data_IF_275009363106
#
_entry.id   IF_275009363106
#
_cell.length_a   1.000
_cell.length_b   1.000
_cell.length_c   1.000
_cell.angle_alpha   90.00
_cell.angle_beta   90.00
_cell.angle_gamma   90.00
#
_symmetry.space_group_name_H-M   'P 1'
#
loop_
_entity.id
_entity.type
_entity.pdbx_description
1 polymer ?
#
# COMPACT_ATOMS: atom_id res chain seq x y z
N UNK A 1 -15.22 42.46 38.82
CA UNK A 1 -14.53 40.99 39.52
C UNK A 1 -14.83 39.82 38.98
N UNK A 2 -15.93 39.70 38.39
CA UNK A 2 -16.72 38.80 37.74
C UNK A 2 -15.74 38.36 36.06
N UNK A 3 -15.68 39.12 35.74
CA UNK A 3 -14.82 39.20 34.31
C UNK A 3 -13.56 38.65 34.42
N UNK A 4 -12.56 39.05 34.75
CA UNK A 4 -11.29 38.21 35.97
C UNK A 4 -11.36 36.82 35.87
N UNK A 5 -12.63 36.12 36.98
CA UNK A 5 -12.72 35.07 36.95
C UNK A 5 -12.86 33.96 35.32
N UNK A 6 -14.01 34.58 34.82
CA UNK A 6 -14.54 34.15 33.45
C UNK A 6 -13.23 33.76 32.44
N UNK A 7 -11.70 35.01 32.54
CA UNK A 7 -10.92 35.03 32.02
C UNK A 7 -9.77 33.72 31.96
N UNK A 8 -9.95 33.18 33.32
CA UNK A 8 -9.00 32.51 34.03
C UNK A 8 -9.76 31.13 33.56
N UNK A 9 -10.56 31.15 33.84
CA UNK A 9 -11.59 29.69 33.52
C UNK A 9 -11.31 29.83 31.58
N UNK A 10 -11.14 30.50 30.99
CA UNK A 10 -10.85 30.47 29.49
C UNK A 10 -9.72 30.01 29.23
N UNK A 11 -8.43 30.26 30.16
CA UNK A 11 -7.29 30.15 29.48
C UNK A 11 -6.90 28.59 30.24
N UNK A 12 -7.44 28.48 31.33
CA UNK A 12 -7.74 26.75 31.65
C UNK A 12 -7.62 25.64 30.70
N UNK A 13 -8.95 26.18 30.26
CA UNK A 13 -9.38 25.40 29.24
C UNK A 13 -9.10 25.12 27.81
N UNK A 14 -7.83 26.55 27.75
CA UNK A 14 -7.22 26.25 26.23
C UNK A 14 -5.92 26.03 26.69
N UNK A 15 -5.13 25.95 27.78
CA UNK A 15 -4.12 25.01 28.70
C UNK A 15 -4.74 23.72 28.32
N UNK A 16 -6.04 22.88 28.89
CA UNK A 16 -6.07 21.42 28.56
C UNK A 16 -6.21 20.86 27.50
N UNK A 17 -6.95 22.09 26.38
CA UNK A 17 -6.87 21.58 25.29
C UNK A 17 -5.37 21.31 24.53
N UNK A 18 -4.88 22.41 24.44
CA UNK A 18 -3.12 22.10 23.54
C UNK A 18 -2.42 21.07 24.68
N UNK A 19 -2.61 21.14 25.98
CA UNK A 19 -1.78 19.65 26.59
C UNK A 19 -2.67 18.31 25.83
N UNK A 20 -3.52 18.16 25.85
CA UNK A 20 -4.70 17.15 25.32
C UNK A 20 -3.59 16.60 23.74
N UNK A 21 -3.90 17.80 22.49
CA UNK A 21 -3.52 17.91 21.16
C UNK A 21 -1.77 17.24 21.57
N UNK A 22 -1.02 17.82 22.43
CA UNK A 22 0.35 17.37 22.51
C UNK A 22 0.40 16.00 22.72
N UNK A 23 -0.47 15.36 23.65
CA UNK A 23 0.08 14.56 23.87
C UNK A 23 -0.16 13.29 23.38
N UNK A 24 -1.71 13.73 22.28
CA UNK A 24 -2.34 12.88 20.86
C UNK A 24 -1.06 13.01 19.75
N UNK A 25 -0.51 14.31 19.35
CA UNK A 25 0.09 14.25 18.91
C UNK A 25 1.69 13.25 18.76
N UNK A 26 2.17 13.70 20.16
CA UNK A 26 3.64 12.64 20.99
C UNK A 26 3.02 11.33 20.25
N UNK A 27 2.21 10.62 21.42
CA UNK A 27 1.84 9.21 20.79
C UNK A 27 1.64 9.11 19.77
N UNK A 28 1.51 9.44 18.46
CA UNK A 28 1.18 9.16 17.04
C UNK A 28 2.37 9.15 16.86
N UNK A 29 2.72 10.54 16.70
CA UNK A 29 4.33 10.71 16.56
C UNK A 29 5.01 9.13 16.63
N UNK A 30 5.04 8.73 17.82
CA UNK A 30 5.99 7.59 18.52
C UNK A 30 5.29 6.21 17.69
N UNK A 31 4.00 6.08 17.60
CA UNK A 31 3.58 4.81 16.60
C UNK A 31 4.32 4.76 15.29
N UNK A 32 3.88 5.99 14.80
CA UNK A 32 3.88 5.95 12.93
C UNK A 32 5.74 5.93 12.83
N UNK A 33 6.74 6.49 13.70
CA UNK A 33 7.91 6.61 13.81
C UNK A 33 8.85 4.80 13.99
N UNK A 34 8.03 4.49 15.07
CA UNK A 34 8.30 2.88 15.19
C UNK A 34 7.80 2.12 13.92
N UNK A 35 6.68 1.74 13.47
CA UNK A 35 6.17 1.48 12.38
C UNK A 35 6.92 1.99 11.14
N UNK A 36 7.01 2.75 10.72
CA UNK A 36 8.09 3.16 9.66
C UNK A 36 9.86 2.52 9.90
N UNK A 37 10.25 2.70 11.00
CA UNK A 37 11.49 1.88 11.30
C UNK A 37 11.61 0.13 11.54
N UNK A 38 10.16 -0.60 11.60
CA UNK A 38 10.16 -2.00 11.55
C UNK A 38 9.90 -1.91 9.82
N UNK A 39 9.27 -1.29 8.61
CA UNK A 39 9.13 -1.66 7.51
C UNK A 39 10.35 -1.27 6.72
N UNK A 40 11.38 -0.58 7.17
CA UNK A 40 12.72 -0.43 6.75
C UNK A 40 13.47 -1.53 5.90
N UNK A 41 13.64 -2.57 7.33
CA UNK A 41 14.16 -4.40 6.72
C UNK A 41 13.09 -4.83 5.87
N UNK A 42 12.15 -4.44 5.71
CA UNK A 42 11.55 -5.37 4.13
C UNK A 42 11.49 -4.23 3.04
N UNK A 43 11.39 -2.81 3.53
CA UNK A 43 11.45 -2.14 2.13
C UNK A 43 12.93 -2.36 1.34
N UNK A 44 13.84 -2.55 1.43
CA UNK A 44 15.32 -3.29 1.44
C UNK A 44 15.52 -4.40 0.82
N UNK A 45 14.39 -5.16 0.66
CA UNK A 45 14.90 -6.88 0.46
C UNK A 45 14.27 -6.47 -0.72
N UNK A 46 15.42 -7.18 -1.59
CA UNK A 46 15.41 -7.60 -3.14
C UNK A 46 14.83 -8.76 -3.23
N UNK A 47 13.92 -9.49 -2.33
CA UNK A 47 13.12 -11.26 -2.67
C UNK A 47 11.79 -10.69 -1.61
N UNK A 48 11.14 -10.52 -2.92
CA UNK A 48 9.37 -10.64 -1.67
C UNK A 48 8.68 -11.12 -2.56
N UNK A 49 7.60 -11.37 -2.46
CA UNK A 49 6.07 -11.40 -3.02
C UNK A 49 5.14 -10.79 -2.20
N UNK A 50 4.36 -10.03 -3.41
CA UNK A 50 3.66 -8.89 -2.52
C UNK A 50 2.54 -9.49 -3.14
N UNK A 51 1.01 -10.11 -2.29
CA UNK A 51 -0.42 -10.44 -3.39
C UNK A 51 -0.72 -9.65 -2.71
N UNK A 52 -1.84 -8.94 -3.28
CA UNK A 52 -2.87 -7.30 -3.46
C UNK A 52 -4.10 -8.11 -3.89
N UNK A 53 -5.17 -7.84 -3.26
CA UNK A 53 -6.56 -8.56 -3.68
C UNK A 53 -7.57 -6.97 -3.52
N UNK A 54 -7.98 -6.41 -4.65
CA UNK A 54 -8.70 -5.38 -4.40
C UNK A 54 -9.87 -5.94 -4.74
N UNK A 55 -11.10 -5.66 -4.03
CA UNK A 55 -12.69 -5.53 -4.24
C UNK A 55 -13.11 -4.17 -4.74
N UNK A 56 -13.15 -4.10 -6.31
CA UNK A 56 -13.43 -2.51 -6.49
C UNK A 56 -15.33 -2.35 -6.81
N UNK A 57 -15.78 -4.05 -6.82
CA UNK A 57 -17.43 -4.00 -7.06
C UNK A 57 -17.83 -5.06 -6.68
N UNK A 58 -19.29 -5.19 -6.14
CA UNK A 58 -19.75 -6.93 -5.82
C UNK A 58 -18.88 -7.94 -7.30
N UNK A 59 -18.92 -7.32 -8.34
CA UNK A 59 -19.07 -8.26 -9.60
C UNK A 59 -17.16 -7.92 -9.79
N UNK A 60 -16.68 -7.16 -9.79
CA UNK A 60 -15.31 -7.00 -9.76
C UNK A 60 -13.68 -7.01 -8.81
N UNK A 61 -12.63 -7.69 -9.07
CA UNK A 61 -11.74 -8.26 -8.22
C UNK A 61 -10.44 -8.41 -8.99
N UNK A 62 -9.37 -7.33 -8.05
CA UNK A 62 -8.20 -6.94 -8.84
C UNK A 62 -7.46 -8.04 -8.52
N UNK A 63 -6.34 -8.87 -8.75
CA UNK A 63 -5.61 -9.31 -7.84
C UNK A 63 -4.26 -8.84 -8.68
N UNK A 64 -3.35 -8.54 -7.72
CA UNK A 64 -2.00 -8.53 -7.87
C UNK A 64 -0.95 -9.13 -7.63
N UNK A 65 0.13 -9.78 -8.38
CA UNK A 65 0.90 -10.34 -7.55
C UNK A 65 2.48 -10.10 -7.99
N UNK A 66 2.93 -9.53 -7.14
CA UNK A 66 4.19 -8.99 -7.33
C UNK A 66 5.41 -9.68 -7.09
N UNK A 67 6.19 -10.19 -7.52
CA UNK A 67 7.41 -10.56 -7.45
C UNK A 67 8.48 -10.66 -7.94
N UNK A 68 9.75 -10.33 -6.60
CA UNK A 68 11.12 -9.35 -6.98
C UNK A 68 12.09 -10.95 -6.13
N UNK A 69 13.10 -10.85 -7.36
CA UNK A 69 14.30 -11.58 -6.77
C UNK A 69 15.86 -10.66 -7.43
N UNK A 70 16.29 -10.43 -6.39
CA UNK A 70 17.41 -9.35 -7.52
C UNK A 70 16.91 -8.75 -8.46
N UNK A 71 17.55 -9.13 -9.48
CA UNK A 71 17.07 -7.78 -10.82
C UNK A 71 16.14 -8.16 -11.49
N UNK A 72 15.50 -9.72 -11.11
CA UNK A 72 14.44 -10.14 -11.59
C UNK A 72 13.24 -10.05 -11.04
N UNK A 73 12.29 -9.25 -12.24
CA UNK A 73 10.32 -8.95 -11.26
C UNK A 73 9.94 -9.37 -12.41
N UNK A 74 8.23 -9.95 -11.83
CA UNK A 74 7.17 -10.76 -12.13
C UNK A 74 6.19 -9.78 -11.44
N UNK A 75 5.79 -9.05 -12.56
CA UNK A 75 4.28 -8.46 -11.99
C UNK A 75 2.53 -9.60 -12.84
N UNK A 76 2.31 -9.84 -12.48
CA UNK A 76 0.90 -10.89 -12.49
C UNK A 76 -0.29 -9.89 -12.06
N UNK A 77 -0.96 -9.17 -12.96
CA UNK A 77 -1.95 -8.60 -12.92
C UNK A 77 -3.41 -9.53 -13.31
N UNK A 78 -4.36 -9.65 -12.56
CA UNK A 78 -5.92 -10.65 -12.73
C UNK A 78 -6.82 -9.49 -12.58
N UNK A 79 -7.95 -9.50 -13.54
CA UNK A 79 -9.03 -8.99 -13.31
C UNK A 79 -9.77 -10.04 -13.37
N UNK A 80 -10.72 -9.87 -12.95
CA UNK A 80 -12.35 -11.05 -12.81
C UNK A 80 -13.57 -9.73 -12.59
N UNK A 81 -13.98 -9.77 -13.99
CA UNK A 81 -15.43 -9.39 -14.24
C UNK A 81 -16.83 -9.97 -14.20
N UNK A 82 -17.63 -10.59 -14.04
CA UNK A 82 -18.79 -11.10 -14.16
C UNK A 82 -17.89 -12.91 -14.15
N UNK A 83 -17.39 -13.07 -13.72
CA UNK A 83 -16.73 -14.61 -13.58
C UNK A 83 -15.37 -14.79 -15.17
N UNK A 84 -15.68 -13.60 -15.79
CA UNK A 84 -14.82 -13.46 -17.03
C UNK A 84 -13.27 -12.90 -16.23
N UNK A 85 -11.97 -13.75 -16.61
CA UNK A 85 -11.09 -13.19 -16.12
C UNK A 85 -9.70 -12.94 -17.14
N UNK A 86 -9.28 -11.66 -17.08
CA UNK A 86 -7.76 -11.33 -17.91
C UNK A 86 -6.76 -11.05 -16.90
N UNK A 87 -5.69 -11.88 -17.72
CA UNK A 87 -4.58 -11.73 -16.60
C UNK A 87 -3.16 -11.34 -17.71
N UNK A 88 -2.93 -10.58 -16.70
CA UNK A 88 -1.55 -9.50 -17.80
C UNK A 88 -0.41 -9.86 -17.28
N UNK A 89 0.76 -10.48 -17.39
CA UNK A 89 2.10 -10.60 -16.59
C UNK A 89 3.19 -10.34 -17.75
N UNK A 90 4.13 -8.95 -16.61
CA UNK A 90 5.47 -9.03 -16.84
C UNK A 90 6.53 -9.21 -16.37
N UNK A 91 7.03 -9.82 -17.65
CA UNK A 91 8.77 -10.49 -17.18
C UNK A 91 9.92 -9.61 -17.40
N UNK A 92 10.79 -9.16 -16.34
CA UNK A 92 11.80 -8.30 -16.31
C UNK A 92 12.72 -8.98 -16.39
N UNK A 93 13.47 -9.75 -17.30
CA UNK A 93 14.77 -10.10 -16.79
C UNK A 93 16.35 -9.59 -16.56
N UNK A 94 15.89 -8.31 -16.29
CA UNK A 94 17.36 -7.34 -16.50
C UNK A 94 17.75 -6.63 -18.04
N UNK A 95 17.88 -7.71 -19.09
CA UNK A 95 17.62 -6.67 -20.39
C UNK A 95 16.68 -5.99 -21.21
N UNK A 96 15.30 -6.55 -20.79
CA UNK A 96 14.12 -6.68 -21.45
C UNK A 96 12.84 -6.76 -20.82
N UNK A 97 11.63 -6.23 -20.79
CA UNK A 97 10.36 -6.35 -20.47
C UNK A 97 9.32 -7.27 -20.96
N UNK A 98 9.24 -8.45 -20.96
CA UNK A 98 8.46 -9.09 -21.89
C UNK A 98 6.92 -8.96 -21.51
N UNK A 99 5.76 -8.52 -21.95
CA UNK A 99 4.28 -8.67 -21.63
C UNK A 99 3.32 -10.01 -22.10
N UNK A 100 2.53 -10.49 -21.35
CA UNK A 100 1.73 -11.63 -21.66
C UNK A 100 0.33 -11.69 -21.64
N UNK A 101 -0.72 -11.23 -22.40
CA UNK A 101 -1.98 -10.78 -22.01
C UNK A 101 -2.88 -12.35 -21.98
N UNK A 102 -3.54 -12.98 -21.71
CA UNK A 102 -4.34 -13.95 -21.63
C UNK A 102 -5.98 -13.36 -21.32
N UNK A 103 -6.60 -13.96 -21.98
CA UNK A 103 -7.83 -13.92 -22.12
C UNK A 103 -8.80 -14.70 -22.36
N UNK A 104 -9.89 -15.57 -22.05
CA UNK A 104 -10.49 -16.46 -22.74
C UNK A 104 -10.40 -16.74 -24.38
N UNK A 105 -10.25 -16.17 -24.84
CA UNK A 105 -10.52 -16.01 -26.36
C UNK A 105 -9.17 -16.50 -27.25
N UNK A 106 -7.81 -15.27 -26.31
CA UNK A 106 -6.77 -15.22 -27.08
C UNK A 106 -5.83 -14.97 -25.90
N UNK A 107 -4.43 -15.03 -26.60
CA UNK A 107 -3.14 -14.85 -25.96
C UNK A 107 -2.28 -14.05 -26.53
N UNK A 108 -1.71 -12.99 -26.65
CA UNK A 108 -0.73 -12.27 -26.90
C UNK A 108 0.23 -11.92 -26.39
N UNK A 109 1.40 -11.88 -26.78
CA UNK A 109 2.55 -11.59 -26.52
C UNK A 109 3.37 -10.48 -27.05
N UNK A 110 3.91 -9.33 -26.60
CA UNK A 110 4.55 -8.15 -26.83
C UNK A 110 6.07 -8.37 -25.42
N UNK A 111 7.12 -8.82 -27.23
CA UNK A 111 8.68 -8.59 -26.18
C UNK A 111 9.71 -7.35 -26.23
N UNK A 112 9.75 -7.09 -24.78
CA UNK A 112 10.53 -6.12 -24.92
C UNK A 112 10.22 -4.50 -25.60
N UNK A 113 8.62 -4.51 -25.29
CA UNK A 113 7.78 -3.07 -25.44
C UNK A 113 7.75 -1.99 -25.06
N UNK A 114 7.69 -3.10 -23.09
CA UNK A 114 7.32 -2.05 -21.97
C UNK A 114 8.90 -1.66 -21.78
N UNK A 115 8.54 -0.48 -20.79
CA UNK A 115 9.82 0.15 -20.48
C UNK A 115 9.99 0.45 -19.25
N UNK A 116 8.71 -0.02 -18.60
CA UNK A 116 9.09 0.18 -17.16
C UNK A 116 7.19 -0.62 -15.97
N UNK A 117 8.10 -1.84 -15.44
CA UNK A 117 6.97 -2.04 -14.70
C UNK A 117 6.14 -1.26 -13.45
N UNK A 118 5.03 -0.83 -13.40
CA UNK A 118 4.65 -0.07 -12.36
C UNK A 118 4.25 -1.37 -11.58
N UNK A 119 4.60 -1.55 -10.55
CA UNK A 119 4.33 -2.33 -9.36
C UNK A 119 3.64 -1.65 -8.49
N UNK A 120 3.08 -2.55 -7.58
CA UNK A 120 2.64 -2.49 -6.36
C UNK A 120 2.87 -1.56 -5.40
N UNK A 121 2.57 0.33 -5.33
CA UNK A 121 2.77 1.03 -4.49
C UNK A 121 3.42 0.34 -3.41
N UNK A 122 4.12 1.56 -2.34
CA UNK A 122 5.19 1.30 -1.19
C UNK A 122 4.82 0.04 -0.55
N UNK A 123 5.68 -0.71 0.27
CA UNK A 123 4.89 -1.28 1.27
C UNK A 123 4.47 -1.05 2.66
N UNK A 124 4.68 0.72 2.28
CA UNK A 124 4.18 1.79 3.45
C UNK A 124 3.80 3.16 3.03
N UNK A 125 2.68 3.16 3.08
CA UNK A 125 2.01 4.82 3.13
C UNK A 125 3.02 5.84 3.99
N UNK A 126 3.38 5.15 5.44
CA UNK A 126 4.11 5.89 6.32
C UNK A 126 5.57 6.60 6.03
N UNK A 127 5.76 6.92 4.72
CA UNK A 127 7.30 7.69 4.28
C UNK A 127 6.83 9.00 4.59
N UNK A 128 7.94 9.98 5.11
CA UNK A 128 8.24 10.86 5.34
C UNK A 128 9.66 11.33 5.70
N UNK A 129 9.95 12.58 4.53
CA UNK A 129 11.25 12.99 4.52
C UNK A 129 12.29 12.62 6.00
N UNK A 130 11.49 13.59 6.97
CA UNK A 130 12.42 14.07 8.24
C UNK A 130 11.10 13.98 9.06
N UNK A 131 11.68 13.88 10.27
CA UNK A 131 10.88 13.89 11.99
C UNK A 131 9.67 15.04 11.92
N UNK A 132 9.92 16.24 11.41
CA UNK A 132 9.10 17.29 11.30
C UNK A 132 7.86 17.47 10.32
N UNK A 133 7.73 16.62 9.41
CA UNK A 133 6.82 16.17 8.61
C UNK A 133 6.05 14.78 9.28
N UNK A 134 6.82 14.19 10.08
CA UNK A 134 5.90 13.26 10.78
C UNK A 134 4.99 13.63 11.86
N UNK A 135 5.85 14.74 12.44
CA UNK A 135 5.10 15.34 13.36
C UNK A 135 3.42 16.01 13.13
N UNK A 136 3.85 16.58 11.93
CA UNK A 136 2.75 17.50 11.29
C UNK A 136 1.72 16.56 10.59
N UNK A 137 1.94 15.38 10.56
CA UNK A 137 1.11 14.08 9.31
C UNK A 137 0.55 13.87 10.87
N UNK A 138 0.84 13.31 12.16
CA UNK A 138 0.20 12.74 13.27
C UNK A 138 -0.44 13.34 13.88
N UNK A 139 -0.22 14.57 13.66
CA UNK A 139 -1.50 15.70 14.11
C UNK A 139 -2.94 15.45 14.10
N UNK A 140 -3.30 15.46 12.72
CA UNK A 140 -4.67 15.36 12.30
C UNK A 140 -5.24 14.01 12.44
N UNK A 141 -4.01 12.94 12.58
CA UNK A 141 -4.38 11.61 12.35
C UNK A 141 -4.77 11.02 13.68
N UNK A 142 -6.08 9.64 13.33
CA UNK A 142 -6.26 8.84 14.03
C UNK A 142 -5.92 7.45 14.06
N UNK A 143 -5.23 6.80 14.98
CA UNK A 143 -4.78 5.95 15.22
C UNK A 143 -5.82 5.06 15.86
N UNK A 144 -6.26 4.05 15.73
CA UNK A 144 -7.02 2.70 16.62
C UNK A 144 -6.22 1.55 15.97
N UNK A 145 -6.46 0.65 17.44
CA UNK A 145 -6.06 -0.79 16.79
C UNK A 145 -7.09 -1.87 16.81
N UNK A 146 -6.88 -2.56 15.65
CA UNK A 146 -7.57 -3.46 14.88
C UNK A 146 -7.12 -4.58 14.80
N UNK A 147 -7.83 -5.75 14.34
CA UNK A 147 -7.31 -6.98 14.00
C UNK A 147 -7.34 -7.20 12.26
N UNK A 148 -7.27 -7.47 11.73
CA UNK A 148 -7.09 -8.09 10.00
C UNK A 148 -6.50 -9.24 9.77
N UNK A 149 -7.21 -10.23 9.54
CA UNK A 149 -7.24 -11.92 9.80
C UNK A 149 -6.47 -11.92 11.33
N UNK A 150 -4.97 -12.96 11.10
CA UNK A 150 -4.33 -12.90 12.38
C UNK A 150 -3.55 -11.77 12.59
N UNK A 151 -3.66 -10.87 12.13
CA UNK A 151 -2.75 -9.53 12.69
C UNK A 151 -3.15 -8.55 13.12
N UNK A 152 -2.16 -8.03 14.58
CA UNK A 152 -2.39 -7.49 15.34
C UNK A 152 -2.24 -5.79 14.23
N UNK A 153 -3.00 -5.17 13.96
CA UNK A 153 -2.67 -3.93 13.67
C UNK A 153 -2.98 -2.56 14.03
N UNK A 154 -2.50 -1.45 13.83
CA UNK A 154 -3.07 0.24 13.53
C UNK A 154 -3.70 0.55 12.28
N UNK A 155 -4.78 0.73 12.39
CA UNK A 155 -5.84 2.11 11.51
C UNK A 155 -5.45 3.11 11.74
N UNK A 156 -4.66 3.18 10.56
CA UNK A 156 -4.57 4.62 10.86
C UNK A 156 -5.01 5.84 9.52
N UNK A 157 -5.64 6.85 9.84
CA UNK A 157 -6.81 7.65 8.73
C UNK A 157 -6.36 8.74 8.71
N UNK A 158 -6.34 9.29 8.08
CA UNK A 158 -5.83 10.94 7.16
C UNK A 158 -4.18 11.05 7.08
N UNK A 159 -3.23 10.14 7.85
CA UNK A 159 -1.74 10.37 7.72
C UNK A 159 -1.06 11.05 6.62
N UNK A 160 -2.16 11.22 5.35
CA UNK A 160 -0.89 11.51 4.07
C UNK A 160 -1.29 12.91 3.25
N UNK A 161 -2.48 13.61 4.18
CA UNK A 161 -3.05 14.72 3.44
C UNK A 161 -3.23 15.57 4.56
N UNK A 162 -2.18 16.56 4.58
CA UNK A 162 -2.59 18.12 5.13
C UNK A 162 -3.74 19.02 3.84
N UNK A 163 -4.00 17.96 2.68
CA UNK A 163 -4.71 18.39 1.91
C UNK A 163 -6.08 17.61 1.77
N UNK A 164 -5.88 16.41 2.47
CA UNK A 164 -7.75 16.10 3.04
C UNK A 164 -8.18 16.51 4.46
N UNK A 165 -7.73 17.47 4.99
CA UNK A 165 -8.52 18.63 5.68
C UNK A 165 -9.45 19.58 4.88
N UNK A 166 -9.62 19.27 3.93
CA UNK A 166 -10.53 19.79 2.39
C UNK A 166 -10.94 18.64 1.63
N UNK A 167 -10.76 17.72 1.92
CA UNK A 167 -10.64 16.34 0.66
C UNK A 167 -11.52 15.37 0.74
N UNK A 168 -12.32 14.81 -0.03
CA UNK A 168 -13.91 14.02 -0.38
C UNK A 168 -13.02 12.88 0.18
N UNK A 169 -11.67 12.14 0.17
CA UNK A 169 -11.43 10.78 0.01
C UNK A 169 -10.89 10.49 1.52
N UNK A 170 -11.51 9.82 1.74
CA UNK A 170 -10.87 8.99 3.37
C UNK A 170 -10.70 7.79 3.02
N UNK A 171 -8.75 7.44 3.08
CA UNK A 171 -7.98 6.57 2.95
C UNK A 171 -7.59 6.16 4.36
N UNK A 172 -7.97 4.83 4.77
CA UNK A 172 -7.62 4.21 5.99
C UNK A 172 -6.87 3.13 6.05
N UNK A 173 -5.59 2.92 6.16
CA UNK A 173 -4.17 1.77 6.48
C UNK A 173 -4.20 1.36 7.78
N UNK A 174 -4.73 -0.04 7.45
CA UNK A 174 -4.71 -0.87 8.65
C UNK A 174 -2.71 -1.93 8.65
N UNK A 175 -2.51 -1.36 9.14
CA UNK A 175 -0.44 -1.67 9.35
C UNK A 175 -0.46 -2.57 10.45
N UNK A 176 0.07 -3.69 10.09
CA UNK A 176 0.77 -4.72 11.02
C UNK A 176 1.36 -4.24 12.35
N UNK A 177 1.50 -4.30 13.39
CA UNK A 177 2.40 -3.74 14.59
C UNK A 177 3.99 -4.18 14.72
N UNK A 178 3.47 -5.62 14.23
CA UNK A 178 5.08 -6.36 14.28
C UNK A 178 5.64 -5.78 13.27
N UNK A 179 5.53 -5.58 11.87
CA UNK A 179 6.25 -5.38 10.80
C UNK A 179 6.14 -4.08 10.17
N UNK A 180 4.88 -3.16 10.37
CA UNK A 180 4.92 -1.98 9.75
C UNK A 180 4.28 -2.58 7.91
N UNK A 181 3.85 -4.05 8.02
CA UNK A 181 3.49 -3.73 6.34
C UNK A 181 2.16 -3.77 6.59
N UNK A 182 1.67 -2.88 5.34
CA UNK A 182 0.32 -2.88 5.02
C UNK A 182 -0.36 -3.51 5.13
N UNK A 183 -1.32 -4.48 5.67
CA UNK A 183 -2.33 -5.43 5.86
C UNK A 183 -3.55 -4.95 4.51
N UNK A 184 -3.87 -4.02 5.02
CA UNK A 184 -5.52 -3.15 4.11
C UNK A 184 -5.47 -1.75 4.22
N UNK A 185 -5.92 -1.99 2.76
CA UNK A 185 -6.16 -0.58 2.37
C UNK A 185 -7.73 0.03 2.26
N UNK A 186 -8.49 1.21 2.87
CA UNK A 186 -9.72 1.15 2.46
C UNK A 186 -9.64 2.75 1.90
N UNK A 187 -9.91 2.49 0.21
CA UNK A 187 -10.23 4.01 0.00
C UNK A 187 -11.23 3.96 -0.45
N UNK A 188 -12.29 4.70 -0.52
CA UNK A 188 -13.74 4.79 -0.49
C UNK A 188 -14.56 3.60 -0.29
N UNK A 189 -14.57 3.04 -1.06
CA UNK A 189 -15.79 1.99 -1.05
C UNK A 189 -14.48 0.82 -1.29
N UNK A 190 -13.20 0.84 -2.13
CA UNK A 190 -12.87 -0.03 -2.48
C UNK A 190 -11.72 -0.64 -0.94
N UNK A 191 -11.32 -2.01 -0.82
CA UNK A 191 -10.86 -2.72 -0.41
C UNK A 191 -9.69 -3.46 -0.71
N UNK A 192 -8.86 -2.99 -0.90
CA UNK A 192 -7.37 -3.83 -0.92
C UNK A 192 -6.50 -4.65 0.43
N UNK A 193 -6.76 -6.00 0.29
CA UNK A 193 -6.03 -6.75 1.39
C UNK A 193 -4.71 -6.71 0.82
N UNK A 194 -3.85 -7.02 1.47
CA UNK A 194 -1.75 -7.32 1.35
C UNK A 194 -1.05 -8.49 2.02
N UNK A 195 -0.85 -9.74 1.18
CA UNK A 195 0.10 -10.48 1.91
C UNK A 195 1.14 -10.48 1.34
N UNK A 196 2.30 -10.97 2.00
CA UNK A 196 3.70 -10.64 2.09
C UNK A 196 4.15 -11.96 2.30
N UNK A 197 5.08 -11.90 1.58
CA UNK A 197 6.18 -12.75 1.72
C UNK A 197 7.69 -12.62 1.35
N UNK A 198 8.59 -12.97 2.25
CA UNK A 198 10.03 -12.60 2.22
C UNK A 198 11.02 -13.95 2.19
N UNK A 199 12.31 -13.95 1.34
CA UNK A 199 12.82 -15.16 0.98
C UNK A 199 12.29 -16.37 0.33
N UNK A 200 12.95 -17.18 -0.05
CA UNK A 200 12.91 -18.53 -0.79
C UNK A 200 11.37 -18.12 -2.01
N UNK A 201 11.87 -17.36 -2.80
CA UNK A 201 10.90 -16.91 -3.90
C UNK A 201 11.36 -18.15 -4.88
N UNK A 202 11.00 -19.08 -5.56
CA UNK A 202 11.44 -20.10 -6.06
C UNK A 202 11.91 -19.19 -7.53
N UNK A 203 12.88 -19.69 -8.27
CA UNK A 203 13.30 -19.31 -9.69
C UNK A 203 12.58 -19.63 -10.98
N UNK A 204 11.78 -20.98 -10.61
CA UNK A 204 10.51 -21.06 -11.25
C UNK A 204 9.20 -20.17 -11.86
N UNK A 205 9.21 -19.69 -10.58
CA UNK A 205 8.10 -18.10 -11.33
C UNK A 205 8.55 -17.09 -12.27
N UNK A 206 9.59 -17.19 -12.30
CA UNK A 206 10.33 -16.07 -13.57
C UNK A 206 10.51 -17.08 -14.71
N UNK A 207 9.69 -17.57 -14.94
CA UNK A 207 10.10 -18.60 -16.33
C UNK A 207 9.08 -18.10 -17.32
N UNK A 208 9.35 -17.27 -18.11
CA UNK A 208 8.03 -17.14 -18.98
C UNK A 208 7.53 -18.07 -19.79
N UNK A 209 5.99 -17.83 -20.20
CA UNK A 209 5.41 -18.81 -20.49
C UNK A 209 6.33 -19.40 -21.99
N UNK A 210 5.50 -20.29 -23.00
CA UNK A 210 5.84 -20.70 -24.29
C UNK A 210 5.41 -20.10 -25.16
N UNK A 211 6.38 -19.16 -25.89
CA UNK A 211 5.54 -17.91 -26.78
C UNK A 211 4.79 -18.98 -28.10
N UNK A 212 5.05 -19.87 -28.43
CA UNK A 212 4.14 -20.67 -29.29
C UNK A 212 3.02 -20.60 -28.65
N UNK A 213 2.54 -20.85 -27.65
CA UNK A 213 1.34 -20.72 -27.71
C UNK A 213 0.35 -19.47 -27.64
N UNK A 214 1.38 -18.07 -28.18
CA UNK A 214 0.86 -16.74 -28.10
C UNK A 214 0.55 -16.34 -29.31
N UNK A 215 -0.14 -15.56 -29.60
CA UNK A 215 0.26 -14.19 -31.28
C UNK A 215 1.37 -12.91 -31.08
N UNK A 216 2.18 -13.17 -31.30
CA UNK A 216 3.19 -12.14 -31.06
C UNK A 216 2.34 -10.92 -32.04
N UNK A 217 2.35 -10.04 -31.04
CA UNK A 217 1.86 -8.78 -31.67
C UNK A 217 3.31 -7.84 -32.18
N UNK A 218 3.22 -7.72 -33.35
CA UNK A 218 4.48 -6.72 -34.42
C UNK A 218 4.54 -5.30 -33.58
N UNK A 219 5.73 -4.70 -33.83
CA UNK A 219 6.19 -3.43 -33.80
C UNK A 219 5.06 -2.66 -34.76
N UNK A 220 4.16 -1.84 -34.33
CA UNK A 220 3.93 -0.91 -35.11
C UNK A 220 4.72 0.26 -35.53
#
# INVERSE_FOLDING_TARGET
>A
MKIKKGLKIIGIIILIIVVLILVHTIRNTIIISDLQNKVEKYSNSNNYHIKAITHISENTTMIINQYQKNEKQLLILERIVNDEKVKISYYNTGSRIDMFTETKDEKIAELGKVNEILGVSSMTPLQTDNLWQTILYSLPTRIKTVKVNDYECYSINDFLSPYNLLGKNKTEYDIEKETGLVRKIVLDEQITTREYEFENIDDSVFVEPDISQYTLKEKE
#
